data_IF_001606961718
#
_entry.id   IF_001606961718
#
_cell.length_a   1.000
_cell.length_b   1.000
_cell.length_c   1.000
_cell.angle_alpha   90.00
_cell.angle_beta   90.00
_cell.angle_gamma   90.00
#
_symmetry.space_group_name_H-M   'P 1'
#
loop_
_entity.id
_entity.type
_entity.pdbx_description
1 polymer ?
#
# COMPACT_ATOMS: atom_id res chain seq x y z
N UNK A 1 -6.00 -11.85 -6.78
CA UNK A 1 -6.31 -10.75 -5.79
C UNK A 1 -6.58 -10.80 -4.44
N UNK A 2 -5.31 -10.86 -3.79
CA UNK A 2 -5.80 -10.68 -2.24
C UNK A 2 -5.91 -9.61 -1.34
N UNK A 3 -6.47 -9.67 -0.47
CA UNK A 3 -6.93 -8.10 0.41
C UNK A 3 -5.50 -8.41 1.22
N UNK A 4 -4.90 -7.27 1.95
CA UNK A 4 -3.68 -7.42 2.98
C UNK A 4 -4.48 -6.06 3.73
N UNK A 5 -4.00 -5.59 5.08
CA UNK A 5 -4.42 -4.80 5.78
C UNK A 5 -2.64 -4.29 5.62
N UNK A 6 -3.01 -3.21 5.47
CA UNK A 6 -1.52 -2.54 5.36
C UNK A 6 -1.35 -1.24 6.57
N UNK A 7 -0.45 -0.75 6.66
CA UNK A 7 -0.31 0.41 7.56
C UNK A 7 0.85 1.08 6.69
N UNK A 8 0.04 2.57 6.58
CA UNK A 8 0.36 3.35 6.17
C UNK A 8 1.49 3.90 6.53
N UNK A 9 2.99 3.92 5.85
CA UNK A 9 4.03 4.92 6.29
C UNK A 9 4.29 6.04 5.57
N UNK A 10 3.90 6.52 4.87
CA UNK A 10 3.89 7.72 4.09
C UNK A 10 3.69 7.71 2.76
N UNK A 11 4.34 8.52 1.66
CA UNK A 11 4.27 8.81 0.49
C UNK A 11 5.32 7.85 -0.13
N UNK A 12 4.79 7.12 -1.27
CA UNK A 12 5.84 6.49 -2.16
C UNK A 12 7.61 7.71 -2.37
N UNK A 13 8.65 6.49 -2.57
CA UNK A 13 9.24 7.41 -2.52
C UNK A 13 9.37 7.71 -4.53
N UNK A 14 8.86 7.23 -5.08
CA UNK A 14 8.67 7.32 -6.71
C UNK A 14 7.63 8.48 -6.74
N UNK A 15 6.54 8.26 -6.14
CA UNK A 15 5.70 9.24 -6.69
C UNK A 15 4.87 9.62 -4.96
N UNK A 16 4.45 11.55 -5.74
CA UNK A 16 3.74 12.12 -4.69
C UNK A 16 2.25 11.37 -4.94
N UNK A 17 1.84 10.50 -5.65
CA UNK A 17 0.34 10.44 -6.03
C UNK A 17 0.29 8.76 -5.50
N UNK A 18 1.42 8.20 -5.30
CA UNK A 18 0.77 7.36 -3.99
C UNK A 18 1.95 7.83 -2.70
N UNK A 19 0.73 6.06 -1.99
CA UNK A 19 1.40 6.21 -0.65
C UNK A 19 1.63 4.57 -0.45
N UNK A 20 2.94 4.28 0.86
CA UNK A 20 3.46 3.13 0.49
C UNK A 20 3.37 2.80 2.04
N UNK A 21 3.47 1.24 2.45
CA UNK A 21 2.99 0.61 3.72
C UNK A 21 3.43 -0.75 3.47
N UNK A 22 3.30 -0.98 5.08
CA UNK A 22 3.83 -2.80 5.02
C UNK A 22 2.61 -3.24 5.18
N UNK A 23 2.63 -4.55 5.33
CA UNK A 23 1.95 -5.71 5.34
C UNK A 23 2.48 -6.52 6.37
N UNK A 24 1.46 -7.65 6.82
CA UNK A 24 1.72 -8.21 8.45
C UNK A 24 3.39 -9.26 7.74
N UNK A 25 3.43 -9.28 6.59
CA UNK A 25 4.60 -10.19 6.29
C UNK A 25 5.71 -8.89 5.91
N UNK A 26 5.95 -8.00 6.13
CA UNK A 26 6.74 -7.38 6.26
C UNK A 26 7.02 -6.71 4.83
N UNK A 27 6.47 -6.60 3.75
CA UNK A 27 6.35 -6.76 2.59
C UNK A 27 5.80 -4.82 1.58
N UNK A 28 6.81 -4.39 1.06
CA UNK A 28 6.31 -2.93 0.86
C UNK A 28 5.12 -3.02 -0.24
N UNK A 29 4.21 -2.17 0.36
CA UNK A 29 2.98 -2.36 -0.62
C UNK A 29 2.57 -0.93 -1.14
N UNK A 30 2.66 -0.92 -2.50
CA UNK A 30 2.16 0.79 -2.86
C UNK A 30 0.81 0.81 -3.45
N UNK A 31 0.34 2.15 -3.37
CA UNK A 31 -0.97 1.99 -3.60
C UNK A 31 -1.07 3.77 -3.75
N UNK A 32 -2.13 3.67 -4.87
CA UNK A 32 -2.54 5.75 -5.10
C UNK A 32 -3.21 6.35 -3.85
N UNK A 33 -2.57 7.22 -3.54
CA UNK A 33 -3.05 8.22 -2.51
C UNK A 33 -4.25 8.79 -2.77
N UNK A 34 -5.41 8.52 -1.82
CA UNK A 34 -6.87 8.71 -1.81
C UNK A 34 -6.93 10.01 -0.65
N UNK A 35 -8.00 9.17 -0.03
CA UNK A 35 -8.34 10.21 1.39
C UNK A 35 -7.37 9.97 2.48
N UNK A 36 -6.07 8.94 1.98
CA UNK A 36 -5.54 8.15 3.24
C UNK A 36 -4.15 9.37 3.32
N UNK A 37 -4.03 8.70 5.34
CA UNK A 37 -2.73 9.33 5.85
C UNK A 37 -1.89 8.66 6.33
N UNK A 38 -1.20 9.29 6.62
CA UNK A 38 -0.03 8.13 7.45
C UNK A 38 -0.15 7.64 8.80
N UNK A 39 -0.33 6.45 9.18
CA UNK A 39 -0.60 6.50 10.45
C UNK A 39 -1.71 5.16 10.62
N UNK A 40 -2.11 5.60 9.31
CA UNK A 40 -3.88 4.68 9.27
C UNK A 40 -3.20 2.96 8.81
N UNK A 41 -4.67 2.41 9.30
CA UNK A 41 -4.66 0.92 8.10
C UNK A 41 -5.31 1.26 7.26
N UNK A 42 -4.91 0.55 6.55
CA UNK A 42 -5.89 0.44 4.68
C UNK A 42 -5.88 -1.11 4.51
N UNK A 43 -7.05 -1.31 3.76
CA UNK A 43 -7.28 -3.21 2.83
C UNK A 43 -6.59 -2.40 2.09
N UNK A 44 -5.91 -3.04 1.09
CA UNK A 44 -5.15 -3.15 -0.03
C UNK A 44 -5.64 -4.54 -0.79
N UNK A 45 -6.54 -3.93 -2.44
CA UNK A 45 -6.08 -5.42 -3.08
C UNK A 45 -5.43 -5.80 -3.69
N UNK A 46 -4.77 -6.67 -4.14
CA UNK A 46 -2.81 -6.60 -4.53
C UNK A 46 -3.47 -7.06 -6.04
N UNK A 47 -3.08 -6.07 -7.38
CA UNK A 47 -3.25 -6.11 -8.25
C UNK A 47 -2.20 -6.64 -8.69
N UNK A 48 -0.60 -6.40 -8.94
CA UNK A 48 0.51 -6.96 -9.06
C UNK A 48 1.64 -7.25 -8.00
N UNK A 49 2.57 -8.02 -8.33
CA UNK A 49 3.78 -8.05 -7.49
C UNK A 49 5.05 -7.88 -8.31
N UNK A 50 6.35 -7.39 -7.58
CA UNK A 50 6.84 -7.72 -8.11
C UNK A 50 8.51 -8.40 -7.22
N UNK A 51 9.84 -8.46 -6.96
CA UNK A 51 10.54 -9.29 -6.16
C UNK A 51 10.56 -9.08 -5.00
N UNK A 52 9.38 -7.48 -4.46
CA UNK A 52 9.89 -7.14 -3.26
C UNK A 52 8.75 -6.02 -2.85
N UNK A 53 8.05 -5.52 -3.98
CA UNK A 53 6.98 -5.01 -3.67
C UNK A 53 5.63 -5.37 -4.04
N UNK A 54 4.61 -5.05 -3.51
CA UNK A 54 3.10 -5.69 -3.79
C UNK A 54 2.16 -4.15 -4.39
N UNK A 55 2.00 -4.31 -5.75
CA UNK A 55 0.85 -2.76 -5.95
C UNK A 55 -0.23 -3.08 -6.20
N UNK A 56 -1.14 -1.91 -5.32
CA UNK A 56 -3.02 -2.40 -5.43
C UNK A 56 -3.68 -1.52 -5.42
N UNK A 57 -4.57 -1.41 -4.70
CA UNK A 57 -5.44 -0.07 -4.99
C UNK A 57 -6.33 -0.09 -3.25
N UNK A 58 -6.53 0.43 -2.73
CA UNK A 58 -7.03 0.69 -1.53
C UNK A 58 -8.81 0.62 -1.60
N UNK A 59 -9.19 -0.55 -0.70
CA UNK A 59 -10.22 -0.86 -0.76
C UNK A 59 -10.75 -1.15 0.70
N UNK A 60 -12.41 -0.94 0.50
CA UNK A 60 -13.11 -0.54 1.81
C UNK A 60 -13.67 -1.95 2.19
#
# INVERSE_FOLDING_TARGET
GKVYRVLIEGNSKRSQDFLQGRNSANKVVVFPKENLKKGEYVNVLIESCSSATLTGKAVK
#
